data_IF_082222131279
#
_entry.id   IF_082222131279
#
_cell.length_a   1.000
_cell.length_b   1.000
_cell.length_c   1.000
_cell.angle_alpha   90.00
_cell.angle_beta   90.00
_cell.angle_gamma   90.00
#
_symmetry.space_group_name_H-M   'P 1'
#
loop_
_entity.id
_entity.type
_entity.pdbx_description
1 polymer ?
#
# COMPACT_ATOMS: atom_id res chain seq x y z
N UNK A 1 -6.65 23.34 34.74
CA UNK A 1 -5.49 22.54 33.63
C UNK A 1 -6.81 21.10 33.52
N UNK A 2 -7.57 20.62 34.33
CA UNK A 2 -8.26 19.62 35.05
C UNK A 2 -9.15 19.22 33.65
N UNK A 3 -9.50 20.71 33.24
CA UNK A 3 -10.94 21.27 32.28
C UNK A 3 -10.59 20.98 31.13
N UNK A 4 -9.56 21.04 30.15
CA UNK A 4 -9.21 21.15 28.92
C UNK A 4 -8.94 19.91 28.24
N UNK A 5 -8.04 18.94 29.58
CA UNK A 5 -7.65 17.55 29.62
C UNK A 5 -9.09 16.27 29.13
N UNK A 6 -10.25 17.22 29.90
CA UNK A 6 -11.35 16.45 29.95
C UNK A 6 -12.36 16.86 28.46
N UNK A 7 -12.17 18.02 28.25
CA UNK A 7 -12.99 18.31 26.48
C UNK A 7 -12.08 17.72 25.65
N UNK A 8 -10.62 17.64 25.55
CA UNK A 8 -9.49 16.64 24.65
C UNK A 8 -10.62 15.45 24.37
N UNK A 9 -10.90 15.09 25.36
CA UNK A 9 -10.78 13.06 25.96
C UNK A 9 -12.04 13.34 25.56
N UNK A 10 -13.17 13.79 25.45
CA UNK A 10 -14.66 14.57 24.73
C UNK A 10 -14.70 14.45 23.86
N UNK A 11 -14.41 15.45 23.00
CA UNK A 11 -13.85 15.75 21.81
C UNK A 11 -13.08 14.69 21.02
N UNK A 12 -12.00 13.70 21.38
CA UNK A 12 -11.42 12.35 20.62
C UNK A 12 -12.43 11.23 20.62
N UNK A 13 -13.44 11.33 21.75
CA UNK A 13 -14.20 10.05 22.08
C UNK A 13 -15.75 9.96 21.30
N UNK A 14 -15.93 11.18 21.15
CA UNK A 14 -17.14 11.59 20.09
C UNK A 14 -16.92 10.55 18.41
N UNK A 15 -16.12 11.38 17.49
CA UNK A 15 -16.19 10.39 16.74
C UNK A 15 -15.41 8.90 16.53
N UNK A 16 -15.02 8.72 17.48
CA UNK A 16 -14.42 7.37 17.91
C UNK A 16 -15.95 6.38 18.41
N UNK A 17 -16.78 6.48 18.74
CA UNK A 17 -18.12 6.27 18.93
C UNK A 17 -19.08 6.20 18.06
N UNK A 18 -19.27 7.54 16.86
CA UNK A 18 -19.86 7.24 16.10
C UNK A 18 -19.30 6.44 14.65
N UNK A 19 -18.08 6.04 14.79
CA UNK A 19 -17.59 5.19 13.92
C UNK A 19 -17.49 3.74 14.34
N UNK A 20 -17.48 3.31 15.57
CA UNK A 20 -18.22 2.41 16.12
C UNK A 20 -19.87 1.70 16.32
N UNK A 21 -20.67 3.25 16.36
CA UNK A 21 -21.86 2.95 16.22
C UNK A 21 -22.18 2.26 14.73
N UNK A 22 -21.20 3.11 13.63
CA UNK A 22 -21.33 2.99 12.34
C UNK A 22 -21.19 1.73 11.84
N UNK A 23 -19.74 1.06 12.32
CA UNK A 23 -19.20 -0.55 12.46
C UNK A 23 -20.47 -1.76 12.79
N UNK A 24 -20.88 -1.55 13.81
CA UNK A 24 -21.88 -2.75 14.51
C UNK A 24 -23.20 -2.45 13.44
N UNK A 25 -23.85 -0.99 13.31
CA UNK A 25 -24.89 -1.00 12.13
C UNK A 25 -24.20 -2.39 10.53
N UNK A 26 -22.93 -1.99 9.71
CA UNK A 26 -22.93 -2.28 8.98
C UNK A 26 -22.18 -3.99 9.40
N UNK A 27 -21.97 -4.30 10.51
CA UNK A 27 -21.91 -5.94 11.06
C UNK A 27 -23.00 -6.35 11.17
N UNK A 28 -24.21 -5.63 11.69
CA UNK A 28 -25.45 -6.11 11.50
C UNK A 28 -26.02 -6.41 10.60
N UNK A 29 -26.03 -5.78 9.75
CA UNK A 29 -26.31 -5.64 7.94
C UNK A 29 -25.87 -7.06 7.32
N UNK A 30 -24.69 -7.18 7.34
CA UNK A 30 -23.57 -8.18 6.73
C UNK A 30 -23.83 -9.53 7.42
N UNK A 31 -24.75 -9.76 8.37
CA UNK A 31 -24.95 -10.88 8.95
C UNK A 31 -26.19 -11.47 8.86
N UNK A 32 -26.76 -10.26 8.70
CA UNK A 32 -28.54 -10.83 8.56
C UNK A 32 -28.99 -11.24 6.96
N UNK A 33 -29.95 -12.14 6.66
CA UNK A 33 -30.14 -12.89 5.88
C UNK A 33 -30.43 -12.19 4.24
N UNK A 34 -30.72 -12.91 3.15
CA UNK A 34 -31.15 -11.99 2.12
C UNK A 34 -32.45 -11.95 2.25
N UNK A 35 -33.50 -12.18 2.63
CA UNK A 35 -34.53 -12.13 2.86
C UNK A 35 -35.32 -10.74 3.63
N UNK A 36 -34.33 -9.99 4.60
CA UNK A 36 -34.47 -9.07 5.55
C UNK A 36 -34.00 -7.83 4.73
N UNK A 37 -34.28 -7.55 3.50
CA UNK A 37 -33.63 -6.41 2.59
C UNK A 37 -33.86 -5.18 3.65
N UNK A 38 -35.05 -4.85 3.74
CA UNK A 38 -35.63 -3.49 4.36
C UNK A 38 -34.95 -3.12 5.51
N UNK A 39 -34.79 -3.96 6.60
CA UNK A 39 -33.76 -3.99 8.03
C UNK A 39 -32.46 -3.95 7.67
N UNK A 40 -31.82 -4.49 6.67
CA UNK A 40 -30.42 -4.37 5.73
C UNK A 40 -30.21 -3.01 5.45
N UNK A 41 -31.37 -2.33 4.65
CA UNK A 41 -31.40 -1.05 4.36
C UNK A 41 -31.49 0.14 5.12
N UNK A 42 -32.15 -0.24 6.52
CA UNK A 42 -32.41 0.90 7.59
C UNK A 42 -30.84 0.85 8.47
N UNK A 43 -30.71 -0.43 8.61
CA UNK A 43 -29.09 -0.55 9.10
C UNK A 43 -28.00 0.25 8.48
N UNK A 44 -27.63 0.13 7.51
CA UNK A 44 -27.24 0.71 6.51
C UNK A 44 -27.08 2.32 6.66
N UNK A 45 -28.62 3.05 6.35
CA UNK A 45 -29.03 3.99 6.71
C UNK A 45 -28.45 4.80 7.88
N UNK A 46 -28.68 3.78 9.21
CA UNK A 46 -28.17 4.72 10.38
C UNK A 46 -26.42 4.33 10.48
N UNK A 47 -25.65 3.66 9.63
CA UNK A 47 -24.64 4.07 9.68
C UNK A 47 -24.10 4.86 9.11
N UNK A 48 -24.61 5.23 7.80
CA UNK A 48 -24.46 6.45 6.85
C UNK A 48 -24.72 7.71 7.93
N UNK A 49 -25.67 7.75 8.72
CA UNK A 49 -26.24 8.91 9.36
C UNK A 49 -25.14 9.09 10.31
N UNK A 50 -24.43 7.93 10.64
CA UNK A 50 -23.18 8.01 12.21
C UNK A 50 -21.39 8.50 11.28
N UNK A 51 -21.58 7.49 9.88
CA UNK A 51 -20.09 8.09 9.42
C UNK A 51 -20.32 9.63 8.94
N UNK A 52 -21.51 10.28 8.48
CA UNK A 52 -21.29 11.90 8.14
C UNK A 52 -21.81 12.29 9.35
N UNK A 53 -21.76 11.89 10.32
CA UNK A 53 -21.85 12.81 11.75
C UNK A 53 -20.08 12.92 12.17
N UNK A 54 -19.49 11.31 12.25
CA UNK A 54 -18.36 11.64 12.39
C UNK A 54 -17.29 12.47 11.56
N UNK A 55 -17.27 12.46 10.08
CA UNK A 55 -17.32 13.64 8.94
C UNK A 55 -17.17 15.12 9.69
N UNK A 56 -18.58 15.40 10.23
CA UNK A 56 -18.76 16.82 10.34
C UNK A 56 -18.04 17.77 11.61
N UNK A 57 -17.91 16.07 12.44
CA UNK A 57 -16.98 16.69 13.65
C UNK A 57 -15.39 16.83 13.91
N UNK A 58 -15.40 15.88 13.31
CA UNK A 58 -13.56 16.25 12.23
C UNK A 58 -13.61 17.19 11.52
N UNK A 59 -14.11 17.76 10.38
CA UNK A 59 -14.04 18.67 9.78
C UNK A 59 -14.27 20.30 10.09
N UNK A 60 -14.74 20.09 11.31
CA UNK A 60 -15.42 21.23 12.65
C UNK A 60 -13.97 21.34 13.64
N UNK A 61 -13.26 20.37 13.97
CA UNK A 61 -12.27 20.48 14.80
C UNK A 61 -11.05 20.84 14.32
N UNK A 62 -10.58 19.91 12.53
CA UNK A 62 -10.28 20.19 11.70
C UNK A 62 -10.32 22.07 11.02
N UNK A 63 -11.42 22.64 10.78
CA UNK A 63 -11.65 24.25 10.41
C UNK A 63 -11.13 25.10 12.23
N UNK A 64 -10.84 24.46 13.10
CA UNK A 64 -10.32 25.52 14.48
C UNK A 64 -9.41 25.49 14.38
N UNK A 65 -8.98 24.26 14.99
CA UNK A 65 -7.55 23.66 15.03
C UNK A 65 -7.01 22.44 14.01
N UNK A 66 -6.36 22.40 12.61
CA UNK A 66 -5.56 21.52 12.10
C UNK A 66 -4.65 20.30 12.30
N UNK A 67 -3.94 21.05 13.62
CA UNK A 67 -2.78 20.33 14.22
C UNK A 67 -3.64 19.59 15.06
N UNK A 68 -4.46 19.80 16.02
CA UNK A 68 -5.31 19.58 17.14
C UNK A 68 -6.15 18.11 16.09
N UNK A 69 -6.44 18.66 15.17
CA UNK A 69 -7.25 17.31 14.56
C UNK A 69 -6.90 16.03 13.88
N UNK A 70 -5.46 16.59 13.32
CA UNK A 70 -4.58 15.17 12.87
C UNK A 70 -3.61 14.69 13.85
N UNK A 71 -3.55 15.00 14.94
CA UNK A 71 -2.53 14.39 16.31
C UNK A 71 -4.28 13.41 16.82
N UNK A 72 -5.15 13.96 16.95
CA UNK A 72 -6.65 12.78 17.29
C UNK A 72 -6.72 12.11 16.07
N UNK A 73 -6.93 12.35 14.89
CA UNK A 73 -6.53 10.73 14.27
C UNK A 73 -5.76 9.53 14.16
N UNK A 74 -4.93 10.37 14.78
CA UNK A 74 -3.61 8.93 15.69
C UNK A 74 -3.50 8.39 16.39
N UNK A 75 -4.50 8.82 17.78
CA UNK A 75 -4.81 8.65 19.15
C UNK A 75 -5.46 7.12 18.80
N UNK A 76 -4.45 6.70 19.50
CA UNK A 76 -5.29 5.09 19.52
C UNK A 76 -6.18 4.99 21.30
N UNK A 77 -7.14 4.47 21.54
CA UNK A 77 -8.12 4.43 22.01
C UNK A 77 -8.05 3.68 23.03
N UNK A 78 -8.03 3.22 24.72
CA UNK A 78 -7.43 1.69 24.92
C UNK A 78 -9.04 1.12 25.00
N UNK A 79 -10.37 1.94 25.21
CA UNK A 79 -11.44 1.36 24.90
C UNK A 79 -11.97 0.64 23.98
N UNK A 80 -11.14 0.87 22.88
CA UNK A 80 -11.29 0.11 21.58
C UNK A 80 -10.22 -0.50 21.18
N UNK A 81 -9.46 -1.53 22.12
CA UNK A 81 -8.80 -2.51 21.81
C UNK A 81 -7.09 -1.80 21.10
N UNK A 82 -7.37 -0.50 21.35
CA UNK A 82 -5.97 0.63 20.72
C UNK A 82 -5.92 0.89 19.31
N UNK A 83 -7.24 0.61 18.80
CA UNK A 83 -7.59 0.73 17.43
C UNK A 83 -7.33 2.14 17.26
N UNK A 84 -6.95 2.65 16.17
CA UNK A 84 -7.32 4.18 15.77
C UNK A 84 -8.34 4.96 14.75
N UNK A 85 -8.75 5.79 15.30
CA UNK A 85 -10.03 6.08 14.23
C UNK A 85 -9.72 5.85 12.62
N UNK A 86 -8.48 5.82 12.03
CA UNK A 86 -8.51 5.69 11.05
C UNK A 86 -8.65 3.76 10.72
N UNK A 87 -7.99 3.06 11.62
CA UNK A 87 -8.65 1.97 11.16
C UNK A 87 -9.47 0.99 11.93
N UNK A 88 -10.40 1.85 12.91
CA UNK A 88 -12.13 2.14 12.70
C UNK A 88 -12.83 1.88 11.56
N UNK A 89 -12.44 3.53 11.11
CA UNK A 89 -12.79 3.93 9.88
C UNK A 89 -12.98 3.22 8.67
N UNK A 90 -11.79 2.48 8.65
CA UNK A 90 -11.51 1.38 7.42
C UNK A 90 -12.26 -0.03 7.76
N UNK A 91 -12.19 -0.66 8.57
CA UNK A 91 -12.87 -1.37 9.20
C UNK A 91 -14.39 -1.19 8.71
N UNK A 92 -14.90 -0.03 9.23
CA UNK A 92 -16.52 0.02 9.27
C UNK A 92 -16.25 0.40 8.14
N UNK A 93 -15.53 0.66 6.63
CA UNK A 93 -15.82 0.85 5.17
C UNK A 93 -16.71 2.47 5.50
N UNK A 94 -16.39 3.63 6.38
CA UNK A 94 -16.83 4.94 6.17
C UNK A 94 -16.57 5.87 5.29
N UNK A 95 -16.44 5.77 4.28
CA UNK A 95 -16.38 6.57 3.30
C UNK A 95 -16.20 8.03 3.06
N UNK A 96 -17.69 8.35 3.99
CA UNK A 96 -17.75 9.88 4.25
C UNK A 96 -16.88 10.04 4.76
N UNK A 97 -16.45 9.89 6.10
CA UNK A 97 -15.26 10.02 6.86
C UNK A 97 -13.88 9.74 6.51
N UNK A 98 -13.42 9.00 5.54
CA UNK A 98 -12.41 9.03 5.00
C UNK A 98 -12.29 9.76 3.92
N UNK A 99 -13.18 10.26 2.94
CA UNK A 99 -13.13 11.76 2.11
C UNK A 99 -13.16 12.73 2.69
N UNK A 100 -12.96 12.62 4.37
CA UNK A 100 -13.01 14.24 4.69
C UNK A 100 -11.54 15.02 4.18
N UNK A 101 -11.81 16.42 4.86
CA UNK A 101 -10.43 17.24 4.14
C UNK A 101 -9.24 16.69 5.19
N UNK A 102 -9.65 16.92 6.53
CA UNK A 102 -9.07 16.09 7.52
C UNK A 102 -7.91 15.09 7.18
N UNK A 103 -8.54 13.77 6.85
CA UNK A 103 -8.33 12.08 6.64
C UNK A 103 -7.52 12.75 5.58
N UNK A 104 -7.91 13.31 4.36
CA UNK A 104 -7.26 13.23 3.00
C UNK A 104 -6.05 14.33 3.51
N UNK A 105 -5.93 15.16 4.02
CA UNK A 105 -4.37 16.03 4.41
C UNK A 105 -3.77 15.30 5.43
N UNK A 106 -4.12 14.18 6.36
CA UNK A 106 -3.34 13.62 6.71
C UNK A 106 -2.66 12.21 6.19
N UNK A 107 -3.48 11.73 5.16
CA UNK A 107 -3.26 10.73 4.26
C UNK A 107 -2.26 11.16 3.47
N UNK A 108 -1.86 12.60 2.87
CA UNK A 108 -1.11 13.25 2.16
C UNK A 108 0.32 13.44 2.84
N UNK A 109 -0.16 13.53 3.85
CA UNK A 109 1.36 13.90 5.06
C UNK A 109 1.98 12.44 5.06
N UNK A 110 0.94 11.61 5.06
CA UNK A 110 1.67 10.35 5.43
C UNK A 110 2.31 9.56 3.71
N UNK A 111 2.06 9.77 2.46
CA UNK A 111 2.43 9.77 1.25
C UNK A 111 3.01 10.81 0.91
N UNK A 112 3.59 11.75 1.36
CA UNK A 112 4.97 12.80 1.12
C UNK A 112 5.87 12.14 2.00
N UNK A 113 5.51 11.77 3.23
CA UNK A 113 6.48 11.66 4.79
C UNK A 113 7.27 12.95 4.54
N UNK A 114 8.31 13.58 4.14
CA UNK A 114 8.88 14.51 4.90
C UNK A 114 9.32 15.34 3.58
N UNK A 115 8.44 14.97 2.70
CA UNK A 115 8.90 16.00 1.22
C UNK A 115 7.76 17.06 1.24
N UNK A 116 8.26 18.13 0.70
CA UNK A 116 7.26 19.70 0.94
C UNK A 116 6.69 19.45 -0.39
N UNK A 117 5.50 19.04 -0.47
CA UNK A 117 4.07 19.22 -1.27
C UNK A 117 3.79 20.11 -2.00
N UNK A 118 3.78 21.59 -0.92
CA UNK A 118 3.16 22.14 -1.42
C UNK A 118 4.24 23.56 -2.99
N UNK A 119 5.17 22.76 -3.05
CA UNK A 119 6.41 23.56 -4.00
C UNK A 119 6.42 22.83 -5.18
N UNK A 120 5.87 21.11 -5.51
CA UNK A 120 6.24 20.41 -6.35
C UNK A 120 5.17 20.32 -7.42
N UNK A 121 3.93 20.85 -7.26
CA UNK A 121 2.77 20.93 -8.50
C UNK A 121 3.01 21.41 -9.31
N UNK A 122 3.98 22.55 -9.47
CA UNK A 122 4.65 23.34 -10.77
C UNK A 122 5.66 22.94 -11.24
N UNK A 123 6.73 22.13 -10.82
CA UNK A 123 8.06 21.58 -11.36
C UNK A 123 8.72 20.62 -10.67
N UNK A 124 8.31 19.12 -12.00
CA UNK A 124 9.34 18.48 -11.91
C UNK A 124 10.55 18.22 -11.63
N UNK A 125 11.03 19.20 -10.93
CA UNK A 125 12.59 19.09 -9.88
C UNK A 125 12.47 18.65 -8.97
N UNK A 126 12.59 17.43 -8.70
CA UNK A 126 12.54 16.86 -7.63
C UNK A 126 14.31 17.87 -6.39
N UNK A 127 13.55 18.38 -6.16
CA UNK A 127 14.58 19.08 -5.87
C UNK A 127 14.31 18.88 -3.97
N UNK A 128 15.49 18.29 -3.50
CA UNK A 128 15.30 17.53 -2.22
C UNK A 128 15.38 18.80 -0.75
N UNK A 129 14.18 19.62 -0.39
CA UNK A 129 13.94 20.06 0.26
C UNK A 129 12.76 19.53 1.22
N UNK A 130 12.84 19.39 2.26
CA UNK A 130 12.71 18.66 3.21
C UNK A 130 12.00 20.17 3.92
N UNK A 131 10.97 19.73 4.38
CA UNK A 131 10.72 20.78 5.09
C UNK A 131 11.58 21.17 6.99
N UNK A 132 11.51 22.27 7.37
CA UNK A 132 11.78 21.86 8.67
C UNK A 132 9.99 22.09 9.77
N UNK A 133 10.06 21.56 9.95
CA UNK A 133 9.15 21.25 11.00
C UNK A 133 8.62 22.50 11.61
N UNK A 134 7.21 22.67 11.63
CA UNK A 134 6.57 23.57 12.49
C UNK A 134 6.04 22.80 13.95
N UNK A 135 6.59 23.56 14.93
CA UNK A 135 6.52 23.21 16.21
C UNK A 135 4.90 22.80 16.64
N UNK A 136 5.21 20.95 17.02
CA UNK A 136 3.90 20.58 17.50
C UNK A 136 4.39 20.32 19.08
N UNK A 137 3.64 20.92 20.25
CA UNK A 137 3.88 20.19 21.22
C UNK A 137 3.12 19.28 21.64
N UNK A 138 3.80 17.78 22.23
CA UNK A 138 3.09 16.75 22.54
C UNK A 138 4.16 16.07 23.18
N UNK A 139 4.24 16.01 24.60
CA UNK A 139 3.97 15.26 25.72
C UNK A 139 2.80 14.19 25.02
N UNK A 140 3.36 12.74 24.64
CA UNK A 140 2.75 11.65 25.46
C UNK A 140 2.63 10.86 24.83
N UNK A 141 3.43 9.28 25.38
CA UNK A 141 3.50 7.86 25.19
C UNK A 141 2.75 7.39 24.00
N UNK A 142 2.56 6.89 22.58
CA UNK A 142 3.70 4.72 22.71
C UNK A 142 2.42 4.85 21.19
N UNK A 143 2.90 3.79 20.24
CA UNK A 143 4.06 2.78 20.25
C UNK A 143 3.67 2.51 19.06
N UNK A 144 4.69 2.64 17.82
CA UNK A 144 4.72 1.65 16.55
C UNK A 144 4.28 2.92 15.21
N UNK A 145 3.92 3.82 15.54
CA UNK A 145 3.93 5.01 13.95
C UNK A 145 5.39 5.98 14.55
N UNK A 146 6.52 5.89 15.56
CA UNK A 146 7.29 6.78 16.01
C UNK A 146 8.31 7.29 15.45
N UNK A 147 8.84 6.31 14.44
CA UNK A 147 10.34 6.44 13.48
C UNK A 147 9.85 7.29 12.60
N UNK A 148 8.82 7.75 12.26
CA UNK A 148 8.89 9.51 11.38
C UNK A 148 8.35 10.63 11.93
N UNK A 149 8.21 10.62 12.93
CA UNK A 149 7.63 11.83 13.81
C UNK A 149 8.65 12.25 14.46
N UNK A 150 9.51 11.22 15.44
CA UNK A 150 10.36 11.19 16.65
C UNK A 150 11.48 12.42 16.34
N UNK A 151 11.44 12.36 14.87
CA UNK A 151 12.96 13.05 14.48
C UNK A 151 13.34 14.42 14.02
N UNK A 152 12.10 15.34 13.90
CA UNK A 152 11.56 16.61 14.30
C UNK A 152 13.04 17.78 14.88
N UNK A 153 13.69 17.46 15.67
CA UNK A 153 14.45 17.55 16.57
C UNK A 153 15.99 18.35 15.90
N UNK A 154 16.16 17.57 14.76
CA UNK A 154 17.66 18.15 14.83
C UNK A 154 17.50 19.44 13.62
N UNK A 155 17.93 20.97 14.32
CA UNK A 155 17.96 21.38 13.02
C UNK A 155 19.10 21.32 11.78
N UNK A 156 19.86 20.59 11.74
CA UNK A 156 21.20 20.47 10.85
C UNK A 156 20.90 18.84 10.52
N UNK A 157 20.37 18.34 9.13
CA UNK A 157 20.06 17.32 8.62
C UNK A 157 20.95 16.81 7.85
N UNK A 158 21.98 15.72 7.97
CA UNK A 158 23.50 15.71 6.86
C UNK A 158 22.29 15.40 5.53
N UNK A 159 23.33 15.67 4.48
CA UNK A 159 22.68 15.46 3.42
C UNK A 159 22.39 14.43 3.11
N UNK A 160 23.10 13.05 3.56
CA UNK A 160 23.12 11.48 3.83
C UNK A 160 21.71 11.11 4.41
N UNK A 161 21.19 12.03 5.34
CA UNK A 161 19.88 11.40 6.23
C UNK A 161 18.94 12.58 4.82
N UNK A 162 18.80 13.26 4.24
CA UNK A 162 17.78 13.99 3.52
C UNK A 162 17.68 13.21 2.31
N UNK A 163 18.53 12.46 1.46
CA UNK A 163 18.46 11.51 0.98
C UNK A 163 18.10 9.78 1.14
N UNK A 164 18.01 9.55 2.80
CA UNK A 164 17.60 8.27 3.42
C UNK A 164 15.93 8.83 3.36
N UNK A 165 15.37 10.07 4.36
CA UNK A 165 14.22 10.17 3.91
C UNK A 165 13.67 10.23 2.82
N UNK A 166 14.62 11.27 1.76
CA UNK A 166 13.78 11.09 0.54
C UNK A 166 13.20 9.87 -0.21
N UNK A 167 14.30 8.65 -0.21
CA UNK A 167 14.12 7.30 -0.30
C UNK A 167 12.88 6.32 0.24
N UNK A 168 13.01 6.77 1.48
CA UNK A 168 11.91 6.24 2.45
C UNK A 168 10.67 6.50 2.36
N UNK A 169 10.33 7.48 1.74
CA UNK A 169 8.54 8.46 1.29
C UNK A 169 8.47 7.22 0.37
N UNK A 170 6.24 6.88 0.98
CA UNK A 170 6.23 6.18 0.06
C UNK A 170 5.63 6.58 -1.43
N UNK A 171 6.03 7.63 -1.97
CA UNK A 171 5.97 8.42 -3.05
C UNK A 171 6.94 7.86 -4.20
N UNK A 172 7.78 8.07 -3.38
CA UNK A 172 9.16 7.91 -3.89
C UNK A 172 9.01 6.18 -4.10
N UNK A 173 8.71 5.63 -3.43
CA UNK A 173 8.65 3.93 -3.70
C UNK A 173 7.91 3.91 -4.69
N UNK A 174 6.45 4.08 -4.52
CA UNK A 174 5.70 3.83 -5.97
C UNK A 174 6.32 4.24 -7.05
N UNK A 175 6.85 5.33 -7.32
CA UNK A 175 7.58 5.72 -8.66
C UNK A 175 8.81 4.63 -8.70
N UNK A 176 9.80 4.64 -8.02
CA UNK A 176 10.81 3.56 -8.28
C UNK A 176 9.98 1.94 -9.27
N UNK A 177 9.07 1.65 -8.27
CA UNK A 177 8.57 0.30 -8.45
C UNK A 177 7.49 0.42 -9.92
N UNK A 178 6.97 1.35 -9.59
CA UNK A 178 6.02 1.76 -11.19
C UNK A 178 7.49 1.80 -12.45
N UNK A 179 8.13 2.31 -12.38
CA UNK A 179 9.21 2.46 -13.68
C UNK A 179 9.90 1.60 -13.42
N UNK A 180 10.12 0.69 -12.63
CA UNK A 180 10.66 -0.58 -12.89
C UNK A 180 10.15 -1.52 -13.14
N UNK A 181 8.75 -1.39 -13.36
CA UNK A 181 7.45 -2.40 -13.79
C UNK A 181 7.57 -2.04 -15.31
N UNK A 182 7.24 -0.92 -15.40
CA UNK A 182 7.01 -0.35 -17.27
C UNK A 182 8.44 -0.99 -17.86
N UNK A 183 9.66 -1.17 -17.30
CA UNK A 183 10.86 -1.46 -17.79
C UNK A 183 11.31 -2.82 -17.81
N UNK A 184 10.62 -3.85 -16.87
CA UNK A 184 10.16 -5.24 -16.93
C UNK A 184 9.28 -5.58 -17.74
N UNK A 185 8.35 -4.72 -17.86
CA UNK A 185 7.33 -5.41 -19.27
C UNK A 185 7.96 -5.07 -20.35
N UNK A 186 8.28 -3.89 -20.39
CA UNK A 186 8.97 -3.84 -22.02
C UNK A 186 10.35 -5.09 -22.24
N UNK A 187 10.85 -5.33 -21.27
CA UNK A 187 12.07 -6.67 -21.07
C UNK A 187 11.55 -7.91 -21.38
N UNK A 188 10.36 -8.20 -20.47
CA UNK A 188 9.55 -9.45 -20.91
C UNK A 188 8.77 -9.50 -22.24
N UNK A 189 8.44 -8.18 -22.70
CA UNK A 189 7.70 -8.24 -24.37
C UNK A 189 8.86 -8.23 -25.36
N UNK A 190 9.69 -8.01 -25.09
CA UNK A 190 11.01 -7.80 -25.92
C UNK A 190 11.71 -9.41 -25.98
N UNK A 191 12.28 -9.87 -24.88
CA UNK A 191 12.39 -11.12 -24.53
C UNK A 191 11.58 -12.69 -25.28
N UNK A 192 9.73 -12.01 -24.99
CA UNK A 192 8.89 -13.06 -25.29
C UNK A 192 8.86 -13.04 -27.03
N UNK A 193 8.68 -11.69 -27.56
CA UNK A 193 8.69 -11.50 -29.30
C UNK A 193 9.96 -11.70 -30.00
N UNK A 194 11.06 -11.65 -29.31
CA UNK A 194 12.40 -11.36 -30.44
C UNK A 194 13.09 -12.21 -29.93
N UNK A 195 13.42 -12.71 -28.48
CA UNK A 195 15.16 -13.13 -27.99
C UNK A 195 13.96 -14.76 -27.93
N UNK A 196 13.04 -15.41 -27.64
CA UNK A 196 12.90 -16.25 -27.44
C UNK A 196 13.41 -17.49 -28.88
N UNK A 197 14.01 -17.97 -28.22
CA UNK A 197 14.96 -18.58 -29.12
C UNK A 197 14.51 -21.00 -29.10
N UNK A 198 14.59 -21.57 -29.78
CA UNK A 198 14.42 -22.74 -29.21
C UNK A 198 15.83 -22.73 -28.57
N UNK A 199 16.55 -24.28 -27.10
CA UNK A 199 17.87 -24.48 -27.06
C UNK A 199 18.71 -25.01 -28.33
N UNK A 200 17.82 -25.95 -29.20
CA UNK A 200 18.33 -27.04 -30.00
C UNK A 200 18.87 -26.06 -31.45
N UNK A 201 18.39 -24.55 -31.53
CA UNK A 201 19.14 -24.17 -32.99
C UNK A 201 20.11 -23.27 -32.81
N UNK A 202 20.40 -22.95 -31.69
CA UNK A 202 21.80 -22.53 -31.25
C UNK A 202 22.93 -23.37 -31.17
N UNK A 203 22.40 -24.68 -30.55
CA UNK A 203 23.48 -25.97 -30.64
C UNK A 203 24.17 -26.06 -32.07
N UNK A 204 23.23 -26.34 -32.95
CA UNK A 204 23.56 -27.23 -34.14
C UNK A 204 24.34 -25.97 -35.68
N UNK A 205 24.64 -24.51 -35.15
CA UNK A 205 25.65 -24.11 -35.73
C UNK A 205 27.07 -23.52 -34.88
N UNK A 206 26.85 -23.99 -34.11
CA UNK A 206 28.73 -23.98 -33.24
C UNK A 206 28.44 -25.74 -32.77
N UNK A 207 29.80 -26.13 -33.48
CA UNK A 207 30.87 -27.08 -33.57
C UNK A 207 31.84 -27.29 -32.16
N UNK A 208 31.22 -28.47 -31.43
CA UNK A 208 31.88 -29.27 -29.99
C UNK A 208 31.50 -28.37 -28.66
N UNK A 209 30.98 -27.65 -28.61
CA UNK A 209 30.77 -27.34 -27.00
C UNK A 209 28.53 -27.37 -26.94
N UNK A 210 28.43 -28.62 -26.25
CA UNK A 210 26.96 -28.10 -25.65
C UNK A 210 26.66 -27.19 -24.64
N UNK A 211 26.85 -26.44 -24.79
CA UNK A 211 27.01 -25.08 -23.38
C UNK A 211 25.48 -24.24 -23.40
N UNK A 212 24.69 -24.83 -23.13
CA UNK A 212 23.40 -24.16 -22.87
C UNK A 212 23.28 -22.29 -23.06
N UNK A 213 23.75 -21.89 -24.04
CA UNK A 213 24.05 -20.38 -24.19
C UNK A 213 22.41 -19.84 -24.22
N UNK A 214 22.14 -19.70 -22.86
CA UNK A 214 20.84 -18.75 -22.60
C UNK A 214 21.34 -16.86 -23.15
N UNK A 215 20.43 -16.31 -23.97
CA UNK A 215 20.36 -14.77 -23.95
C UNK A 215 20.55 -14.21 -22.57
N UNK A 216 21.87 -13.06 -22.46
CA UNK A 216 21.93 -12.41 -21.03
C UNK A 216 20.77 -11.40 -20.88
N UNK A 217 19.97 -11.37 -22.16
CA UNK A 217 18.45 -10.35 -21.95
C UNK A 217 17.07 -11.40 -21.31
N UNK A 218 17.76 -12.79 -21.32
CA UNK A 218 16.70 -14.10 -20.33
C UNK A 218 17.17 -13.94 -19.07
N UNK A 219 18.39 -13.96 -19.09
CA UNK A 219 19.21 -14.08 -17.80
C UNK A 219 18.47 -12.92 -17.03
N UNK A 220 19.05 -11.65 -16.66
CA UNK A 220 18.58 -10.43 -16.65
C UNK A 220 16.71 -10.95 -16.28
N UNK A 221 15.83 -10.99 -17.30
CA UNK A 221 14.66 -11.59 -16.85
C UNK A 221 14.09 -12.37 -15.88
N UNK A 222 15.08 -13.33 -15.74
CA UNK A 222 14.49 -14.47 -15.09
C UNK A 222 14.81 -14.32 -13.34
N UNK A 223 16.22 -13.20 -13.33
CA UNK A 223 16.43 -12.40 -11.94
C UNK A 223 15.14 -11.49 -11.37
N UNK A 224 14.96 -10.93 -12.62
CA UNK A 224 13.99 -9.63 -12.20
C UNK A 224 12.48 -10.73 -11.70
N UNK A 225 12.22 -11.85 -12.19
CA UNK A 225 11.10 -12.34 -12.18
C UNK A 225 11.25 -13.01 -11.02
N UNK A 226 12.33 -13.61 -10.59
CA UNK A 226 12.71 -14.17 -9.46
C UNK A 226 12.54 -13.05 -8.01
N UNK A 227 13.48 -12.37 -8.48
CA UNK A 227 13.13 -10.62 -7.11
C UNK A 227 11.47 -10.59 -6.91
N UNK A 228 10.59 -10.92 -7.78
CA UNK A 228 9.50 -10.23 -7.43
C UNK A 228 8.64 -11.52 -6.56
N UNK A 229 9.00 -12.67 -7.31
CA UNK A 229 8.98 -13.81 -6.19
C UNK A 229 8.69 -13.74 -4.83
N UNK A 230 10.38 -13.56 -4.32
CA UNK A 230 11.03 -13.14 -2.81
C UNK A 230 9.89 -11.91 -2.48
N UNK A 231 9.52 -10.81 -2.98
CA UNK A 231 8.86 -9.85 -2.83
C UNK A 231 7.22 -10.55 -2.29
N UNK A 232 6.45 -11.07 -3.37
CA UNK A 232 5.15 -11.66 -3.20
C UNK A 232 5.72 -12.98 -1.39
N UNK A 233 6.70 -13.52 -1.31
CA UNK A 233 6.78 -14.59 -0.80
C UNK A 233 7.14 -13.41 0.46
N UNK A 234 7.59 -12.80 0.77
CA UNK A 234 7.83 -11.42 2.17
C UNK A 234 6.83 -11.13 1.83
N UNK A 235 5.60 -10.81 1.51
CA UNK A 235 4.21 -10.48 1.42
C UNK A 235 3.93 -10.88 2.25
N UNK A 236 3.70 -12.89 1.75
CA UNK A 236 2.74 -14.06 2.59
C UNK A 236 3.41 -14.01 3.79
N UNK A 237 4.62 -14.20 4.03
CA UNK A 237 5.06 -14.09 5.38
C UNK A 237 4.80 -12.76 6.38
N UNK A 238 4.45 -11.83 5.81
CA UNK A 238 4.22 -10.16 7.15
C UNK A 238 3.07 -10.70 7.02
N UNK A 239 2.35 -11.43 6.77
CA UNK A 239 0.29 -10.74 6.75
C UNK A 239 0.09 -11.94 7.66
N UNK A 240 -0.78 -11.19 8.31
CA UNK A 240 -0.72 -11.72 9.92
C UNK A 240 -2.11 -12.80 10.03
N UNK A 241 -2.52 -13.30 8.32
CA UNK A 241 -3.03 -14.83 7.88
C UNK A 241 -3.11 -14.81 6.45
N UNK A 242 -2.86 -15.52 6.37
CA UNK A 242 -2.98 -16.25 4.47
C UNK A 242 -4.39 -16.23 4.17
N UNK A 243 -5.56 -16.22 4.98
CA UNK A 243 -6.93 -15.85 4.64
C UNK A 243 -7.19 -14.44 4.03
N UNK A 244 -6.30 -13.54 4.45
CA UNK A 244 -6.58 -12.25 4.51
C UNK A 244 -5.76 -11.94 3.26
N UNK A 245 -4.28 -12.81 2.94
CA UNK A 245 -3.97 -12.41 1.94
C UNK A 245 -4.35 -12.55 0.90
N UNK A 246 -4.51 -14.04 0.66
CA UNK A 246 -5.66 -14.63 -0.33
C UNK A 246 -7.13 -13.85 -0.84
N UNK A 247 -7.58 -12.98 0.62
CA UNK A 247 -9.09 -12.80 -0.18
C UNK A 247 -8.90 -11.59 -1.17
N UNK A 248 -7.65 -11.06 -1.16
CA UNK A 248 -7.10 -9.59 -2.14
C UNK A 248 -7.33 -10.50 -3.40
N UNK A 249 -8.04 -9.69 -4.62
CA UNK A 249 -7.94 -10.02 -5.48
C UNK A 249 -7.10 -10.19 -6.40
N UNK A 250 -5.88 -8.83 -6.12
CA UNK A 250 -4.93 -8.18 -6.57
C UNK A 250 -3.86 -9.43 -6.52
N UNK A 251 -3.63 -9.90 -5.19
CA UNK A 251 -2.62 -11.24 -4.79
C UNK A 251 -3.13 -12.08 -5.23
N UNK A 252 -4.32 -12.83 -5.64
CA UNK A 252 -4.63 -14.25 -5.92
C UNK A 252 -4.04 -13.87 -7.39
N UNK A 253 -4.26 -12.56 -8.73
CA UNK A 253 -3.65 -12.35 -9.34
C UNK A 253 -2.45 -12.87 -9.78
N UNK A 254 -1.71 -12.20 -8.82
CA UNK A 254 -0.11 -12.51 -8.63
C UNK A 254 0.47 -13.50 -8.24
N UNK A 255 0.06 -14.28 -7.43
CA UNK A 255 -0.03 -16.07 -7.59
C UNK A 255 -0.40 -16.73 -8.57
N UNK A 256 -1.50 -16.33 -8.96
CA UNK A 256 -2.11 -17.08 -10.67
C UNK A 256 -0.56 -16.72 -12.01
N UNK A 257 0.19 -15.82 -11.79
CA UNK A 257 1.10 -15.11 -12.41
C UNK A 257 2.19 -15.85 -11.96
N UNK A 258 2.22 -15.69 -11.01
CA UNK A 258 3.62 -16.63 -10.34
C UNK A 258 3.35 -18.53 -11.39
N UNK A 259 2.32 -18.93 -10.85
CA UNK A 259 2.03 -20.16 -11.13
C UNK A 259 2.35 -20.73 -12.60
N UNK A 260 2.00 -19.44 -13.98
CA UNK A 260 2.12 -19.50 -14.80
C UNK A 260 3.41 -19.21 -15.67
N UNK A 261 4.07 -18.89 -14.94
CA UNK A 261 5.79 -18.06 -15.14
C UNK A 261 6.32 -20.11 -14.60
N UNK A 262 5.96 -20.52 -13.77
CA UNK A 262 7.27 -21.82 -13.12
C UNK A 262 6.67 -23.03 -14.08
N UNK A 263 5.25 -22.87 -14.84
CA UNK A 263 4.96 -22.99 -15.32
C UNK A 263 5.88 -23.61 -17.07
N UNK A 264 6.12 -22.63 -16.93
CA UNK A 264 6.57 -21.95 -18.46
C UNK A 264 8.37 -22.20 -18.28
N UNK A 265 9.05 -21.58 -17.07
CA UNK A 265 9.72 -22.06 -16.87
C UNK A 265 10.70 -23.46 -16.63
N UNK A 266 9.70 -24.59 -16.12
CA UNK A 266 9.74 -25.55 -16.15
C UNK A 266 9.40 -26.35 -17.21
N UNK A 267 8.58 -26.12 -18.17
CA UNK A 267 8.60 -26.46 -19.32
C UNK A 267 9.84 -26.17 -20.50
N UNK A 268 10.46 -25.12 -20.67
CA UNK A 268 11.44 -24.58 -21.04
C UNK A 268 12.73 -25.32 -21.17
N UNK A 269 12.70 -26.06 -19.68
CA UNK A 269 13.96 -27.23 -19.72
C UNK A 269 13.69 -28.07 -19.60
N UNK A 270 12.35 -29.19 -19.83
CA UNK A 270 12.71 -30.27 -19.53
C UNK A 270 12.26 -30.64 -20.53
N UNK A 271 11.82 -30.12 -21.59
CA UNK A 271 10.80 -30.48 -23.20
C UNK A 271 11.95 -29.95 -24.30
N UNK A 272 12.73 -31.20 -24.93
CA UNK A 272 13.63 -31.04 -26.15
C UNK A 272 13.32 -30.73 -27.28
N UNK A 273 12.00 -31.16 -27.88
CA UNK A 273 12.24 -31.29 -29.69
C UNK A 273 10.74 -30.65 -29.96
N UNK A 274 9.55 -30.24 -29.44
CA UNK A 274 8.24 -29.77 -30.05
C UNK A 274 7.72 -28.77 -29.17
N UNK A 275 8.06 -28.33 -28.08
CA UNK A 275 6.93 -27.28 -27.30
C UNK A 275 7.05 -26.30 -27.42
N UNK A 276 7.88 -25.75 -27.71
CA UNK A 276 8.45 -24.60 -27.81
C UNK A 276 7.67 -23.25 -28.10
N UNK A 277 6.34 -23.44 -28.88
CA UNK A 277 5.37 -22.77 -28.88
C UNK A 277 4.66 -23.04 -28.01
N UNK A 278 4.21 -23.83 -27.12
CA UNK A 278 3.36 -24.24 -26.05
C UNK A 278 3.94 -23.32 -24.83
N UNK A 279 5.36 -23.30 -25.04
CA UNK A 279 6.17 -22.82 -23.70
C UNK A 279 5.80 -21.33 -24.00
N UNK A 280 6.20 -20.85 -24.76
CA UNK A 280 5.70 -19.14 -25.20
C UNK A 280 4.30 -18.65 -25.19
N UNK A 281 3.42 -19.97 -25.35
CA UNK A 281 2.29 -19.09 -24.82
C UNK A 281 1.96 -19.24 -23.49
N UNK A 282 2.44 -20.15 -22.73
CA UNK A 282 2.03 -20.55 -21.39
C UNK A 282 2.64 -19.40 -20.86
N UNK A 283 4.40 -18.88 -21.21
CA UNK A 283 4.64 -17.96 -20.60
C UNK A 283 4.13 -16.66 -21.03
N UNK A 284 3.68 -16.47 -21.93
CA UNK A 284 2.62 -15.40 -22.15
C UNK A 284 1.60 -14.78 -21.40
N UNK A 285 0.96 -15.81 -21.32
CA UNK A 285 0.10 -15.46 -20.46
C UNK A 285 0.61 -15.00 -18.92
N UNK A 286 1.57 -15.16 -18.17
CA UNK A 286 2.58 -14.16 -17.46
C UNK A 286 2.22 -12.63 -17.89
#
# INVERSE_FOLDING_TARGET
>A
MSDRNTVIRFVSNIPLALLFGAHIYRRAAKIRQPKDTDIQKQCNKHADQFDTGAASIIKLCFDDDEQFALDLLQRSDIAFKNLTLLELAKDAECKSFLASKCVQRHLDNIWYGCINHKREAINFKITLNIQNGSKINQSTTMHNSLEFVQHERKTNISWLDKINYFYKAPIVRFYYYTIFFIIFLGLFSFVILVDYFPLNIYNENRSGYKNLLIPITEIILHVCVWSLIVEEIYQILSAQSSKVYISSKWNMLDILAIIFYLIGFITRFIVLEGTFIISKKVTFFF
#
